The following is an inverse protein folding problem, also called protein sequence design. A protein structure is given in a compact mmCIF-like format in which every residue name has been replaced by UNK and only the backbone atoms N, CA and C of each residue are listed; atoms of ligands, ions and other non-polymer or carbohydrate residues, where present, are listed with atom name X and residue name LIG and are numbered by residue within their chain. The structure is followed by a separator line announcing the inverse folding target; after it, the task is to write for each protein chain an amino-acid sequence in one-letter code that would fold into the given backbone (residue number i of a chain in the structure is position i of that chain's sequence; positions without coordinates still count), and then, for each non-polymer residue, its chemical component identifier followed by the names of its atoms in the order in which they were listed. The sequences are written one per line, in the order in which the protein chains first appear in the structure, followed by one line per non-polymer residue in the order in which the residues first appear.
data_IF_895204410673
#
_entry.id   IF_895204410673
#
_cell.length_a   1.000
_cell.length_b   1.000
_cell.length_c   1.000
_cell.angle_alpha   90.00
_cell.angle_beta   90.00
_cell.angle_gamma   90.00
#
_symmetry.space_group_name_H-M   'P 1'
#
loop_
_entity.id
_entity.type
_entity.pdbx_description
1 polymer ?
#
# COMPACT_ATOMS: atom_id res chain seq x y z
N UNK A 1 -9.92 5.73 -7.41
CA UNK A 1 -9.69 6.27 -8.29
C UNK A 1 -8.57 5.22 -9.18
N UNK A 2 -8.24 5.23 -10.39
CA UNK A 2 -7.98 4.14 -10.90
C UNK A 2 -6.60 4.44 -11.27
N UNK A 3 -5.51 3.75 -11.69
CA UNK A 3 -3.65 4.72 -11.65
C UNK A 3 -3.61 4.35 -13.26
N UNK A 4 -3.18 5.65 -13.87
CA UNK A 4 -2.51 5.45 -15.07
C UNK A 4 -1.40 4.57 -14.92
N UNK A 5 -1.67 3.42 -15.78
CA UNK A 5 -0.49 2.50 -16.58
C UNK A 5 1.18 3.35 -16.73
N UNK A 6 1.19 4.40 -17.36
CA UNK A 6 1.86 5.17 -17.38
C UNK A 6 2.37 6.04 -16.15
N UNK A 7 2.04 5.83 -15.38
CA UNK A 7 2.48 6.53 -13.80
C UNK A 7 3.99 6.12 -13.73
N UNK A 8 5.00 6.59 -13.89
CA UNK A 8 6.16 6.80 -13.20
C UNK A 8 6.56 5.74 -11.68
N UNK A 9 7.81 5.21 -11.83
CA UNK A 9 8.03 4.63 -10.40
C UNK A 9 7.83 5.66 -9.45
N UNK A 10 7.93 5.40 -8.38
CA UNK A 10 7.64 6.38 -7.03
C UNK A 10 6.79 7.36 -6.79
N UNK A 11 5.89 6.81 -8.27
CA UNK A 11 4.29 7.45 -7.80
C UNK A 11 3.58 7.12 -6.84
N UNK A 12 2.62 7.76 -5.98
CA UNK A 12 2.21 7.55 -5.04
C UNK A 12 1.03 7.49 -5.21
N UNK A 13 0.02 5.83 -4.93
CA UNK A 13 -0.94 5.54 -5.40
C UNK A 13 -1.92 5.72 -4.58
N UNK A 14 -1.76 5.68 -3.27
CA UNK A 14 -2.40 5.36 -1.89
C UNK A 14 -1.65 5.82 -0.85
N UNK A 15 -2.37 6.38 0.35
CA UNK A 15 -1.56 6.79 1.98
C UNK A 15 -2.30 5.80 2.59
N UNK A 16 -1.77 4.85 3.19
CA UNK A 16 -2.10 3.89 4.35
C UNK A 16 -1.83 4.73 5.83
N UNK A 17 -2.68 5.60 6.35
CA UNK A 17 -2.87 5.60 7.59
C UNK A 17 -2.93 4.59 8.73
N UNK A 18 -2.09 4.06 9.33
CA UNK A 18 -2.69 2.95 10.61
C UNK A 18 -2.80 3.88 11.97
N UNK A 19 -3.93 3.87 12.75
CA UNK A 19 -4.04 4.27 14.31
C UNK A 19 -3.88 3.19 14.92
N UNK A 20 -2.87 3.02 16.08
CA UNK A 20 -3.00 2.24 17.03
C UNK A 20 -3.65 3.04 18.13
N UNK A 21 -4.94 2.73 19.13
CA UNK A 21 -5.36 3.16 19.57
C UNK A 21 -4.47 3.09 21.01
N UNK A 22 -3.54 2.58 21.29
CA UNK A 22 -2.68 2.97 22.37
C UNK A 22 -1.81 3.93 22.11
N UNK A 23 -2.26 4.81 23.12
CA UNK A 23 -1.29 6.43 22.44
C UNK A 23 0.18 6.37 23.27
N UNK A 24 0.95 4.96 23.78
CA UNK A 24 1.84 4.70 24.20
C UNK A 24 3.14 4.82 22.99
N UNK A 25 4.34 4.48 23.84
CA UNK A 25 5.71 4.27 23.08
C UNK A 25 5.32 3.30 22.17
N UNK A 26 4.64 2.15 22.69
CA UNK A 26 4.40 0.86 21.39
C UNK A 26 3.51 0.86 20.28
N UNK A 27 3.42 2.43 19.91
CA UNK A 27 2.34 2.57 18.69
C UNK A 27 2.96 1.88 17.33
N UNK A 28 4.77 1.69 17.39
CA UNK A 28 5.15 1.02 16.45
C UNK A 28 4.33 -0.32 15.69
N UNK A 29 3.58 0.23 14.31
CA UNK A 29 3.05 -0.56 13.69
C UNK A 29 3.71 -0.84 12.01
N UNK A 30 3.87 -2.21 12.01
CA UNK A 30 5.04 -2.65 10.55
C UNK A 30 3.99 -2.91 10.03
N UNK A 31 3.74 -2.00 8.42
CA UNK A 31 2.98 -2.78 7.38
C UNK A 31 4.14 -3.54 6.36
N UNK A 32 3.43 -4.42 5.78
CA UNK A 32 3.80 -5.32 4.71
C UNK A 32 3.36 -5.46 3.46
N UNK A 33 3.73 -5.44 2.40
CA UNK A 33 2.72 -6.25 1.32
C UNK A 33 3.04 -7.61 1.22
N UNK A 34 2.08 -8.45 0.55
CA UNK A 34 2.30 -10.09 0.67
C UNK A 34 1.90 -10.02 -0.61
N UNK A 35 3.15 -10.65 -1.55
CA UNK A 35 3.25 -10.97 -2.76
C UNK A 35 4.31 -10.37 -3.68
N UNK A 36 4.57 -10.56 -4.66
CA UNK A 36 5.25 -10.23 -5.62
C UNK A 36 4.46 -8.73 -6.46
N UNK A 37 4.45 -7.72 -5.89
CA UNK A 37 3.94 -6.93 -7.06
C UNK A 37 4.44 -6.10 -7.14
N UNK A 38 4.66 -4.84 -8.29
CA UNK A 38 4.91 -3.92 -8.66
C UNK A 38 4.64 -2.55 -7.81
N UNK A 39 4.97 -3.10 -6.62
CA UNK A 39 3.90 -1.95 -5.21
C UNK A 39 5.09 -1.84 -4.13
N UNK A 40 5.07 -1.02 -3.43
CA UNK A 40 6.22 -0.87 -2.26
C UNK A 40 5.34 -0.56 -1.68
N UNK A 41 5.46 -0.17 -0.35
CA UNK A 41 5.39 0.60 1.00
C UNK A 41 6.02 1.60 1.65
N UNK A 42 6.39 3.06 1.66
CA UNK A 42 7.16 3.42 2.09
C UNK A 42 6.91 4.32 3.60
N UNK A 43 7.18 4.20 4.16
CA UNK A 43 6.72 5.00 5.66
C UNK A 43 7.22 6.25 5.43
N UNK A 44 6.43 7.33 5.84
CA UNK A 44 6.39 8.44 5.56
C UNK A 44 6.01 9.43 6.72
N UNK A 45 5.53 8.38 7.72
CA UNK A 45 5.47 9.36 9.55
C UNK A 45 5.27 8.24 9.95
N UNK A 46 5.34 9.07 11.43
CA UNK A 46 4.63 7.80 12.11
C UNK A 46 3.04 7.25 11.94
N UNK A 47 3.21 5.77 11.90
CA UNK A 47 2.10 5.21 11.63
C UNK A 47 1.34 5.34 10.29
N UNK A 48 2.14 6.21 9.05
CA UNK A 48 1.85 6.80 7.83
C UNK A 48 2.13 5.94 6.89
N UNK A 49 2.23 5.14 5.97
CA UNK A 49 2.36 4.62 4.69
C UNK A 49 2.36 4.74 3.47
N UNK A 50 2.82 5.03 2.81
CA UNK A 50 2.49 5.50 1.44
C UNK A 50 2.75 4.49 0.34
N UNK A 51 1.77 4.02 -0.54
CA UNK A 51 2.13 2.78 -1.31
C UNK A 51 2.49 3.51 -2.84
N UNK A 52 3.51 3.44 -3.18
CA UNK A 52 4.22 3.75 -4.52
C UNK A 52 4.44 2.64 -5.69
N UNK A 53 4.43 3.06 -6.89
CA UNK A 53 4.67 1.90 -7.54
C UNK A 53 6.04 1.81 -7.90
N UNK A 54 6.49 0.77 -7.46
CA UNK A 54 8.12 0.22 -7.51
C UNK A 54 8.73 -0.03 -9.29
N UNK A 55 7.65 -0.70 -9.65
CA UNK A 55 7.97 -1.10 -11.18
C UNK A 55 7.04 -0.75 -12.11
N UNK A 56 7.27 -0.24 -13.28
CA UNK A 56 5.89 0.17 -14.71
C UNK A 56 4.67 -0.63 -14.33
N UNK A 57 3.69 -0.40 -14.69
CA UNK A 57 2.31 -1.21 -14.03
C UNK A 57 2.31 -1.34 -16.20
N UNK A 58 1.64 -2.69 -16.28
CA UNK A 58 1.24 -2.88 -17.58
C UNK A 58 0.24 -3.40 -17.86
N UNK A 59 -0.98 -2.41 -18.23
CA UNK A 59 -2.52 -3.02 -18.43
C UNK A 59 -2.45 -4.11 -18.80
N UNK A 60 -1.84 -4.13 -20.00
CA UNK A 60 -1.78 -5.43 -21.00
C UNK A 60 -1.51 -6.55 -20.62
N UNK A 61 -0.67 -6.92 -19.86
CA UNK A 61 -0.44 -7.74 -18.60
C UNK A 61 -1.72 -8.06 -17.28
N UNK A 62 -1.85 -6.99 -16.46
CA UNK A 62 -2.57 -6.85 -15.73
C UNK A 62 -3.40 -5.55 -15.27
N UNK A 63 -4.70 -5.59 -15.58
CA UNK A 63 -5.53 -4.72 -15.39
C UNK A 63 -6.12 -4.46 -13.91
N UNK A 64 -5.68 -4.99 -13.06
CA UNK A 64 -6.23 -5.07 -12.08
C UNK A 64 -5.36 -6.00 -10.95
N UNK A 65 -4.30 -4.90 -10.00
CA UNK A 65 -3.72 -5.65 -9.09
C UNK A 65 -4.57 -5.56 -7.72
N UNK A 66 -4.68 -6.77 -6.84
CA UNK A 66 -4.90 -7.11 -5.80
C UNK A 66 -4.24 -6.79 -4.69
N UNK A 67 -3.62 -5.91 -3.88
CA UNK A 67 -2.33 -5.76 -3.19
C UNK A 67 -2.98 -5.99 -1.59
N UNK A 68 -2.09 -7.22 -1.32
CA UNK A 68 -3.08 -7.63 0.51
C UNK A 68 -2.13 -6.73 1.19
N UNK A 69 -2.37 -5.59 2.53
CA UNK A 69 -1.31 -5.34 2.82
C UNK A 69 -1.63 -5.98 4.56
N UNK A 70 -0.51 -6.20 5.13
CA UNK A 70 -0.71 -6.88 6.49
C UNK A 70 0.08 -5.65 7.44
N UNK A 71 -0.61 -5.04 8.47
CA UNK A 71 -0.39 -4.43 9.31
C UNK A 71 0.16 -4.90 10.69
N UNK A 72 1.15 -4.95 11.11
CA UNK A 72 1.48 -5.83 12.57
C UNK A 72 1.87 -4.51 13.60
N UNK A 73 1.07 -4.63 15.16
CA UNK A 73 1.81 -4.00 15.77
C UNK A 73 2.06 -4.76 16.57
N UNK A 74 3.30 -3.83 17.61
CA UNK A 74 4.30 -4.62 18.82
C UNK A 74 3.86 -4.77 20.25
N UNK A 75 1.99 -4.60 20.25
CA UNK A 75 1.60 -4.88 21.36
C UNK A 75 1.45 -6.28 22.21
N UNK A 76 1.59 -6.42 23.45
CA UNK A 76 1.47 -7.22 23.88
C UNK A 76 -0.37 -7.59 24.33
N UNK A 77 -1.22 -8.52 24.37
CA UNK A 77 -0.99 -9.52 23.06
C UNK A 77 -0.63 -8.35 21.70
N UNK A 78 0.21 -9.02 20.71
CA UNK A 78 0.47 -8.74 18.93
C UNK A 78 -0.47 -8.74 18.45
N UNK A 79 -1.43 -7.77 17.97
CA UNK A 79 -2.57 -7.81 17.18
C UNK A 79 -1.93 -7.47 15.70
N UNK A 80 -2.71 -7.92 14.53
CA UNK A 80 -2.56 -8.33 13.64
C UNK A 80 -3.79 -8.04 12.27
N UNK A 81 -3.51 -7.22 11.55
CA UNK A 81 -4.72 -7.06 10.51
C UNK A 81 -4.06 -6.84 9.35
N UNK A 82 -4.86 -7.50 8.19
CA UNK A 82 -4.51 -7.60 6.95
C UNK A 82 -5.88 -7.03 6.01
N UNK A 83 -5.63 -6.27 4.90
CA UNK A 83 -6.39 -5.69 4.25
C UNK A 83 -6.13 -5.67 2.88
N UNK A 84 -7.01 -6.38 1.96
CA UNK A 84 -6.97 -6.23 0.56
C UNK A 84 -7.27 -4.90 -0.22
N UNK A 85 -6.48 -4.30 -1.12
CA UNK A 85 -6.96 -2.87 -1.66
C UNK A 85 -6.61 -3.44 -3.69
N UNK A 86 -7.54 -3.06 -3.77
CA UNK A 86 -7.92 -3.15 -5.37
C UNK A 86 -7.10 -1.96 -5.83
N UNK A 87 -6.01 -1.82 -6.83
CA UNK A 87 -5.81 -0.95 -7.69
C UNK A 87 -6.02 -1.31 -8.67
N UNK A 88 -6.94 -0.70 -9.40
CA UNK A 88 -7.18 -1.00 -11.23
C UNK A 88 -6.65 -0.13 -11.79
N UNK A 89 -5.78 0.06 -13.16
CA UNK A 89 -4.76 0.28 -14.03
C UNK A 89 -5.71 1.13 -14.99
N UNK A 90 -6.23 2.26 -15.22
CA UNK A 90 -6.33 2.73 -15.86
C UNK A 90 -5.82 3.13 -17.35
N UNK A 91 -6.25 2.58 -18.72
CA UNK A 91 -5.15 2.87 -19.77
C UNK A 91 -5.27 4.78 -19.40
N UNK A 92 -3.92 5.14 -19.89
CA UNK A 92 -3.55 7.06 -19.84
C UNK A 92 -4.78 7.54 -20.64
N UNK A 93 -5.68 7.09 -21.66
CA UNK A 93 -6.20 7.83 -22.16
C UNK A 93 -7.77 7.60 -21.67
N UNK A 94 -8.66 7.05 -20.87
CA UNK A 94 -9.74 7.36 -20.24
C UNK A 94 -10.15 8.38 -19.60
N UNK A 95 -10.53 9.05 -20.01
CA UNK A 95 -10.98 10.20 -19.79
C UNK A 95 -12.67 10.38 -19.46
#
# INVERSE_FOLDING_TARGET
NPVPEDSVPNTVIAVINVRDRDSGDNGEVSCNIDGDLPFRLERSSENTYKLIIARLLDREKVSVYNITITARDRGSPSLWSQREVVVEVSDVNDN
#
